data_IF_691616765520
#
_entry.id   IF_691616765520
#
_cell.length_a   1.000
_cell.length_b   1.000
_cell.length_c   1.000
_cell.angle_alpha   90.00
_cell.angle_beta   90.00
_cell.angle_gamma   90.00
#
_symmetry.space_group_name_H-M   'P 1'
#
loop_
_entity.id
_entity.type
_entity.pdbx_description
1 polymer ?
#
# COMPACT_ATOMS: atom_id res chain seq x y z
N UNK A 1 2.86 -26.64 0.01
CA UNK A 1 3.17 -25.91 -0.48
C UNK A 1 1.91 -24.73 -1.28
N UNK A 2 1.56 -23.99 -0.74
CA UNK A 2 0.27 -23.12 -0.69
C UNK A 2 -0.08 -22.79 -2.28
N UNK A 3 -0.46 -23.63 -3.20
CA UNK A 3 -0.96 -22.95 -4.42
C UNK A 3 -2.68 -22.28 -4.55
N UNK A 4 -2.43 -20.58 -4.04
CA UNK A 4 -3.41 -19.81 -4.65
C UNK A 4 -2.82 -19.63 -5.95
N UNK A 5 -3.56 -19.35 -6.64
CA UNK A 5 -3.37 -18.74 -8.27
C UNK A 5 -3.31 -17.44 -8.09
N UNK A 6 -2.58 -17.32 -7.43
CA UNK A 6 -2.09 -15.76 -7.98
C UNK A 6 -1.25 -15.25 -9.18
N UNK A 7 -1.88 -14.33 -9.89
CA UNK A 7 -1.82 -14.60 -11.44
C UNK A 7 -1.70 -12.81 -11.29
N UNK A 8 -0.01 -12.05 -11.03
CA UNK A 8 0.52 -11.09 -11.48
C UNK A 8 0.42 -10.41 -12.35
N UNK A 9 -0.95 -9.89 -13.49
CA UNK A 9 -0.42 -9.50 -14.48
C UNK A 9 -0.78 -8.12 -14.45
N UNK A 10 -0.98 -7.35 -13.66
CA UNK A 10 -0.91 -5.65 -13.14
C UNK A 10 0.71 -5.52 -13.68
N UNK A 11 0.62 -4.20 -14.20
CA UNK A 11 1.87 -3.58 -14.30
C UNK A 11 3.14 -3.88 -13.17
N UNK A 12 2.05 -3.14 -11.99
CA UNK A 12 3.16 -3.26 -11.02
C UNK A 12 3.90 -3.60 -9.88
N UNK A 13 3.67 -5.31 -10.44
CA UNK A 13 4.64 -6.62 -9.97
C UNK A 13 6.08 -6.71 -10.73
N UNK A 14 6.80 -6.61 -10.12
CA UNK A 14 8.29 -7.17 -10.62
C UNK A 14 8.51 -8.22 -12.08
N UNK A 15 9.25 -7.66 -12.57
CA UNK A 15 9.34 -8.99 -13.65
C UNK A 15 9.42 -10.54 -13.69
N UNK A 16 10.29 -10.72 -12.22
CA UNK A 16 10.35 -12.23 -11.70
C UNK A 16 9.24 -12.62 -10.82
N UNK A 17 8.17 -11.76 -10.85
CA UNK A 17 6.60 -12.24 -10.03
C UNK A 17 5.92 -12.67 -11.25
N UNK A 18 6.19 -11.99 -12.25
CA UNK A 18 5.05 -12.24 -13.77
C UNK A 18 5.62 -13.96 -13.88
N UNK A 19 6.66 -14.42 -14.06
CA UNK A 19 7.18 -15.59 -14.77
C UNK A 19 7.13 -16.57 -13.17
N UNK A 20 7.22 -16.19 -12.26
CA UNK A 20 7.60 -17.51 -11.39
C UNK A 20 6.86 -17.54 -10.22
N UNK A 21 5.39 -16.24 -10.09
CA UNK A 21 4.55 -16.04 -9.24
C UNK A 21 5.10 -16.37 -7.62
N UNK A 22 6.32 -16.33 -7.43
CA UNK A 22 7.24 -16.30 -6.18
C UNK A 22 7.22 -14.38 -6.00
N UNK A 23 6.76 -14.16 -5.08
CA UNK A 23 6.96 -12.98 -4.26
C UNK A 23 8.12 -13.08 -3.02
N UNK A 24 8.60 -11.71 -3.12
CA UNK A 24 9.87 -11.54 -2.46
C UNK A 24 10.25 -10.07 -1.67
N UNK A 25 10.95 -10.01 -0.84
CA UNK A 25 10.82 -8.69 -0.80
C UNK A 25 11.67 -7.58 -1.13
N UNK A 26 12.93 -7.88 -1.97
CA UNK A 26 12.62 -7.40 -3.60
C UNK A 26 11.73 -6.77 -4.12
N UNK A 27 10.59 -7.70 -4.44
CA UNK A 27 9.65 -7.32 -5.85
C UNK A 27 8.98 -6.94 -4.49
N UNK A 28 8.32 -6.57 -3.55
CA UNK A 28 8.16 -5.39 -2.65
C UNK A 28 8.60 -3.87 -3.26
N UNK A 29 10.09 -3.90 -2.48
CA UNK A 29 10.84 -3.17 -3.19
C UNK A 29 10.75 -2.36 -4.62
N UNK A 30 10.20 -3.36 -5.68
CA UNK A 30 9.96 -3.49 -6.53
C UNK A 30 8.39 -2.67 -6.84
N UNK A 31 7.66 -2.97 -6.26
CA UNK A 31 6.09 -2.57 -6.04
C UNK A 31 6.14 -1.36 -5.72
N UNK A 32 6.84 -0.77 -4.93
CA UNK A 32 6.89 0.31 -3.70
C UNK A 32 7.52 1.14 -4.93
N UNK A 33 8.55 1.09 -5.69
CA UNK A 33 8.91 2.06 -6.87
C UNK A 33 8.29 2.62 -7.87
N UNK A 34 7.14 1.57 -8.31
CA UNK A 34 6.03 1.96 -8.93
C UNK A 34 5.32 2.81 -8.44
N UNK A 35 4.89 2.74 -6.82
CA UNK A 35 4.05 3.90 -6.64
C UNK A 35 4.84 5.44 -6.03
N UNK A 36 6.00 4.90 -5.91
CA UNK A 36 6.83 6.19 -5.72
C UNK A 36 6.84 7.37 -7.35
N UNK A 37 6.35 6.10 -8.69
CA UNK A 37 6.75 7.11 -10.37
C UNK A 37 5.76 7.43 -10.37
N UNK A 38 4.56 6.48 -9.90
CA UNK A 38 2.76 6.80 -9.55
C UNK A 38 2.87 7.98 -8.94
N UNK A 39 3.30 8.29 -7.97
CA UNK A 39 3.20 9.87 -6.92
C UNK A 39 3.77 10.58 -7.81
N UNK A 40 4.87 10.76 -8.22
CA UNK A 40 5.37 11.51 -9.20
C UNK A 40 4.75 12.28 -10.20
N UNK A 41 4.39 11.73 -10.87
CA UNK A 41 3.93 11.44 -12.47
C UNK A 41 2.81 11.56 -12.63
N UNK A 42 1.94 10.80 -11.57
CA UNK A 42 0.56 10.96 -11.67
C UNK A 42 -0.58 10.22 -12.41
N UNK A 43 0.39 9.37 -13.30
CA UNK A 43 0.26 8.26 -14.35
C UNK A 43 -0.04 6.97 -13.56
N UNK A 44 -1.37 6.48 -14.41
CA UNK A 44 -1.67 5.36 -13.57
C UNK A 44 -1.27 4.15 -14.68
N UNK A 45 -0.44 2.84 -13.67
CA UNK A 45 -0.58 1.51 -14.38
C UNK A 45 -1.49 0.74 -14.47
N UNK A 46 -2.65 1.10 -13.81
CA UNK A 46 -3.62 0.31 -14.15
C UNK A 46 -4.96 0.78 -15.37
N UNK A 47 -5.52 0.27 -15.48
CA UNK A 47 -6.80 0.76 -16.52
C UNK A 47 -8.17 0.75 -15.49
N UNK A 48 -8.28 2.40 -15.73
CA UNK A 48 -9.42 3.14 -15.56
C UNK A 48 -10.33 3.30 -16.18
N UNK A 49 -12.11 2.77 -15.80
CA UNK A 49 -13.11 2.59 -16.45
C UNK A 49 -13.38 4.26 -17.13
N UNK A 50 -12.88 4.84 -18.22
CA UNK A 50 -13.56 6.19 -18.78
C UNK A 50 -12.05 6.89 -18.83
N UNK A 51 -10.94 6.16 -17.95
CA UNK A 51 -10.13 6.89 -17.83
C UNK A 51 -8.88 7.17 -19.20
N UNK A 52 -7.83 7.57 -19.01
CA UNK A 52 -6.67 7.60 -20.19
C UNK A 52 -5.94 6.13 -19.74
N UNK A 53 -5.48 5.85 -20.96
CA UNK A 53 -4.50 4.20 -21.11
C UNK A 53 -3.50 4.22 -20.08
N UNK A 54 -3.59 2.68 -19.36
CA UNK A 54 -2.57 2.76 -18.43
C UNK A 54 -1.25 2.97 -19.10
N UNK A 55 -0.52 3.52 -18.32
CA UNK A 55 1.47 4.12 -19.43
C UNK A 55 2.59 3.10 -18.44
N UNK A 56 3.16 2.43 -18.43
CA UNK A 56 4.26 1.81 -18.45
C UNK A 56 5.26 2.50 -17.60
N UNK A 57 5.08 3.05 -16.42
CA UNK A 57 6.41 3.90 -16.08
C UNK A 57 7.68 3.41 -15.66
N UNK A 58 7.74 2.42 -16.01
CA UNK A 58 9.42 1.65 -16.08
C UNK A 58 10.28 2.84 -17.56
N UNK A 59 9.44 2.08 -18.17
CA UNK A 59 9.50 2.19 -19.75
C UNK A 59 9.87 3.92 -20.37
N UNK A 60 8.56 4.42 -19.48
CA UNK A 60 8.69 6.36 -19.57
C UNK A 60 9.96 6.56 -18.39
N UNK A 61 10.12 5.99 -17.12
CA UNK A 61 11.35 6.83 -16.94
C UNK A 61 12.50 6.38 -17.39
N UNK A 62 12.74 5.17 -18.11
CA UNK A 62 14.16 4.61 -18.90
C UNK A 62 14.57 5.47 -20.14
N UNK A 63 13.28 5.88 -20.40
CA UNK A 63 13.80 7.43 -21.52
C UNK A 63 14.19 8.62 -20.97
N UNK A 64 13.69 8.75 -19.90
CA UNK A 64 14.49 9.80 -19.22
C UNK A 64 16.05 9.90 -19.11
N UNK A 65 17.08 10.30 -20.13
CA UNK A 65 17.97 10.72 -20.07
C UNK A 65 18.97 12.17 -19.76
N UNK A 66 18.15 12.84 -18.92
CA UNK A 66 18.73 14.36 -18.25
C UNK A 66 17.34 14.66 -17.24
N UNK A 67 17.93 15.85 -16.54
CA UNK A 67 16.86 16.48 -15.63
C UNK A 67 16.28 17.55 -16.20
N UNK A 68 16.80 17.88 -17.53
CA UNK A 68 15.29 18.96 -17.82
C UNK A 68 14.37 18.08 -18.49
N UNK A 69 14.70 16.57 -19.01
CA UNK A 69 13.82 15.40 -19.30
C UNK A 69 12.90 15.17 -18.25
N UNK A 70 13.11 14.79 -16.86
CA UNK A 70 12.31 14.64 -15.89
C UNK A 70 11.54 15.48 -15.39
N UNK A 71 11.88 16.86 -15.49
CA UNK A 71 10.93 17.48 -15.33
C UNK A 71 9.27 17.50 -16.10
N UNK A 72 9.64 16.81 -17.47
CA UNK A 72 8.70 16.67 -18.12
C UNK A 72 7.48 15.65 -17.83
N UNK A 73 7.79 14.78 -16.92
CA UNK A 73 7.27 13.50 -16.55
C UNK A 73 6.56 13.74 -15.08
N UNK A 74 6.72 14.56 -14.74
CA UNK A 74 6.34 15.16 -13.37
C UNK A 74 5.14 15.57 -13.49
N UNK A 75 4.09 15.26 -12.58
CA UNK A 75 2.72 16.21 -12.59
C UNK A 75 2.87 17.65 -12.41
N UNK A 76 2.32 18.28 -13.27
CA UNK A 76 2.13 19.60 -13.25
C UNK A 76 1.53 20.87 -11.94
N UNK A 77 0.69 19.73 -11.55
CA UNK A 77 0.75 20.40 -9.86
C UNK A 77 1.66 20.62 -9.54
N UNK A 78 3.00 19.59 -9.49
CA UNK A 78 4.20 19.74 -8.50
C UNK A 78 4.50 20.59 -8.75
N UNK A 79 4.76 21.25 -10.31
CA UNK A 79 6.00 21.64 -10.89
C UNK A 79 5.87 23.29 -10.45
N UNK A 80 5.02 23.41 -10.34
CA UNK A 80 4.65 25.04 -9.74
C UNK A 80 5.44 25.36 -8.41
N UNK A 81 5.97 24.24 -7.75
CA UNK A 81 7.34 24.77 -6.55
C UNK A 81 8.23 24.10 -7.28
N UNK A 82 8.96 25.79 -7.45
CA UNK A 82 10.55 25.25 -7.57
C UNK A 82 11.61 25.03 -7.13
N UNK A 83 11.18 24.95 -5.64
CA UNK A 83 12.12 24.45 -4.81
C UNK A 83 11.94 23.05 -4.61
N UNK A 84 10.57 22.17 -4.69
CA UNK A 84 10.71 20.98 -4.63
C UNK A 84 11.23 20.20 -5.65
N UNK A 85 11.64 20.81 -6.83
CA UNK A 85 12.23 19.87 -8.07
C UNK A 85 13.20 19.48 -7.80
N UNK A 86 14.31 19.26 -7.19
CA UNK A 86 15.38 18.98 -6.96
C UNK A 86 15.20 17.45 -5.75
N UNK A 87 14.84 17.68 -4.84
CA UNK A 87 13.63 16.31 -4.23
C UNK A 87 12.96 16.05 -4.74
N UNK A 88 12.13 16.12 -6.30
CA UNK A 88 11.39 15.42 -6.65
C UNK A 88 12.53 14.55 -7.85
N UNK A 89 13.61 15.09 -8.15
CA UNK A 89 14.70 14.28 -8.76
C UNK A 89 15.50 13.38 -7.80
N UNK A 90 15.38 13.62 -6.54
CA UNK A 90 15.69 12.66 -5.59
C UNK A 90 14.88 11.61 -5.44
N UNK A 91 13.92 12.08 -5.98
CA UNK A 91 12.59 10.71 -5.12
C UNK A 91 12.60 9.87 -6.26
N UNK A 92 12.82 10.32 -7.61
CA UNK A 92 12.70 9.81 -9.01
C UNK A 92 14.06 8.87 -8.74
N UNK A 93 14.94 9.09 -8.64
CA UNK A 93 16.15 8.47 -7.96
C UNK A 93 16.40 7.35 -7.06
N UNK A 94 15.06 7.05 -6.56
CA UNK A 94 14.55 6.00 -5.57
C UNK A 94 14.32 5.49 -6.46
N UNK A 95 12.91 6.05 -7.00
CA UNK A 95 11.92 5.00 -8.04
C UNK A 95 12.84 4.10 -8.72
N UNK A 96 13.25 4.75 -9.46
CA UNK A 96 14.81 4.40 -10.53
C UNK A 96 15.31 3.13 -9.78
N UNK A 97 15.74 2.93 -8.92
CA UNK A 97 16.79 2.16 -8.02
C UNK A 97 15.90 0.94 -7.97
N UNK A 98 14.50 1.20 -7.29
CA UNK A 98 13.23 0.14 -6.59
C UNK A 98 12.92 -0.30 -7.84
N UNK A 99 12.90 -0.03 -9.08
CA UNK A 99 12.33 -0.83 -10.63
C UNK A 99 13.46 -1.73 -10.96
N UNK A 100 14.73 -1.35 -10.50
CA UNK A 100 15.53 -1.80 -11.30
C UNK A 100 15.30 -3.53 -12.08
N UNK A 101 15.24 -3.87 -13.02
CA UNK A 101 14.94 -5.24 -14.11
C UNK A 101 16.25 -6.24 -13.41
N UNK A 102 17.17 -6.02 -12.79
CA UNK A 102 18.36 -6.49 -11.67
C UNK A 102 17.77 -6.43 -10.24
N UNK A 103 17.33 -7.67 -9.82
CA UNK A 103 16.81 -8.02 -8.23
C UNK A 103 18.34 -7.49 -7.05
N UNK A 104 19.44 -8.00 -7.69
CA UNK A 104 19.99 -7.45 -6.70
C UNK A 104 20.76 -6.19 -6.39
N UNK A 105 19.92 -5.01 -7.40
CA UNK A 105 20.78 -3.63 -7.46
C UNK A 105 19.44 -2.94 -6.89
N UNK A 106 18.56 -3.81 -6.69
CA UNK A 106 17.45 -2.94 -5.84
C UNK A 106 17.94 -2.68 -3.97
N UNK A 107 17.25 -1.17 -3.80
CA UNK A 107 17.90 -1.28 -2.27
C UNK A 107 17.30 -2.40 -1.41
N UNK A 108 17.32 -2.12 -0.06
CA UNK A 108 16.47 -2.89 0.73
C UNK A 108 15.59 -1.67 1.26
N UNK A 109 13.69 -2.08 1.60
CA UNK A 109 12.86 -0.93 1.79
C UNK A 109 13.83 -0.26 3.42
N UNK A 110 14.34 -0.49 4.40
CA UNK A 110 14.75 0.32 4.88
C UNK A 110 15.84 1.30 4.79
N UNK A 111 16.16 1.04 3.64
CA UNK A 111 17.34 2.18 2.73
C UNK A 111 16.62 2.91 2.83
N UNK A 112 15.62 2.49 1.65
CA UNK A 112 14.73 3.65 1.03
C UNK A 112 14.00 4.65 1.97
N UNK A 113 13.67 4.57 3.23
CA UNK A 113 13.16 4.73 4.32
C UNK A 113 13.71 6.16 4.73
N UNK A 114 15.40 5.77 4.84
CA UNK A 114 16.01 6.83 5.33
C UNK A 114 16.23 7.67 4.08
N UNK A 115 16.54 6.88 3.13
CA UNK A 115 16.42 8.08 1.62
C UNK A 115 15.53 9.06 1.78
N UNK A 116 13.96 8.54 1.63
CA UNK A 116 13.23 10.03 1.87
C UNK A 116 12.73 10.30 3.03
N UNK A 117 13.20 9.71 4.41
CA UNK A 117 13.22 10.51 5.47
C UNK A 117 14.22 11.80 5.36
N UNK A 118 15.35 11.47 4.99
CA UNK A 118 16.24 12.48 4.54
C UNK A 118 15.90 13.49 3.50
N UNK A 119 15.17 12.98 2.54
CA UNK A 119 14.46 14.50 1.62
C UNK A 119 13.17 14.88 2.05
N UNK A 120 12.44 14.52 3.03
CA UNK A 120 11.25 15.45 3.82
C UNK A 120 11.97 15.97 4.57
N UNK A 121 13.39 15.82 5.53
CA UNK A 121 13.62 16.83 6.92
C UNK A 121 14.37 17.85 6.23
N UNK A 122 14.68 17.65 4.97
CA UNK A 122 15.62 19.35 4.59
C UNK A 122 14.11 19.99 4.08
N UNK A 123 12.92 20.20 4.06
CA UNK A 123 11.71 20.70 4.07
C UNK A 123 10.95 20.82 5.73
N UNK A 124 11.77 20.47 6.54
CA UNK A 124 11.12 20.56 7.79
C UNK A 124 11.83 21.76 9.15
N UNK A 125 12.39 22.50 8.63
CA UNK A 125 13.21 23.90 9.61
C UNK A 125 11.54 24.95 9.74
N UNK A 126 10.64 24.23 10.26
CA UNK A 126 9.84 25.34 10.87
C UNK A 126 8.46 24.96 11.80
N UNK A 127 8.39 25.23 13.14
CA UNK A 127 7.62 25.11 13.95
C UNK A 127 7.17 23.00 14.04
N UNK A 128 7.60 22.51 15.47
CA UNK A 128 6.82 21.31 15.74
C UNK A 128 6.26 21.65 17.15
N UNK A 129 4.82 21.88 17.07
CA UNK A 129 4.15 22.21 18.02
C UNK A 129 3.89 20.91 18.79
N UNK A 130 4.10 21.11 20.71
CA UNK A 130 4.71 20.03 21.19
C UNK A 130 2.66 19.95 21.92
N UNK A 131 2.12 19.32 21.04
CA UNK A 131 0.83 19.05 21.39
C UNK A 131 0.98 17.64 22.84
N UNK A 132 0.51 18.32 24.08
CA UNK A 132 -0.01 17.53 25.49
C UNK A 132 -1.14 16.41 24.44
N UNK A 133 -0.81 15.21 24.19
CA UNK A 133 -2.07 14.14 24.09
C UNK A 133 -1.83 13.17 25.19
N UNK A 134 -3.21 13.33 26.04
CA UNK A 134 -3.69 11.68 26.58
C UNK A 134 -3.09 10.41 25.92
N UNK A 135 -2.62 9.76 25.72
CA UNK A 135 -3.22 8.08 24.79
C UNK A 135 -3.55 7.86 26.37
N UNK A 136 -5.03 6.82 25.91
CA UNK A 136 -5.45 5.40 25.98
C UNK A 136 -4.96 4.15 26.06
N UNK A 137 -4.38 3.63 26.62
CA UNK A 137 -3.91 2.36 26.40
C UNK A 137 -4.69 1.28 27.11
N UNK A 138 -5.09 0.15 25.65
CA UNK A 138 -6.14 -0.69 25.27
C UNK A 138 -7.30 -0.17 25.21
N UNK A 139 -7.68 -0.51 23.92
CA UNK A 139 -8.61 -0.57 23.06
C UNK A 139 -9.85 -1.81 23.52
N UNK A 140 -10.89 -1.15 24.43
CA UNK A 140 -11.79 -2.19 24.73
C UNK A 140 -12.26 -2.57 23.51
N UNK A 141 -11.39 -3.91 22.67
CA UNK A 141 -12.24 -4.56 21.43
C UNK A 141 -13.64 -4.53 21.72
N UNK A 142 -14.53 -3.66 20.78
CA UNK A 142 -15.43 -4.53 20.42
C UNK A 142 -16.30 -5.54 20.31
N UNK A 143 -16.48 -6.56 21.04
CA UNK A 143 -16.79 -7.40 20.86
C UNK A 143 -17.66 -7.71 19.36
N UNK A 144 -17.28 -7.84 18.35
CA UNK A 144 -18.25 -8.07 16.94
C UNK A 144 -18.65 -9.29 17.15
N UNK A 145 -20.22 -9.03 17.33
CA UNK A 145 -20.97 -10.17 17.00
C UNK A 145 -20.93 -10.75 15.84
N UNK A 146 -20.40 -11.92 15.58
CA UNK A 146 -20.25 -12.72 14.29
C UNK A 146 -21.58 -12.72 13.57
N UNK A 147 -22.72 -12.49 14.22
CA UNK A 147 -24.51 -12.69 13.63
C UNK A 147 -24.39 -11.34 13.65
N UNK A 148 -24.45 -9.70 14.08
CA UNK A 148 -24.34 -9.12 13.56
C UNK A 148 -23.70 -8.71 12.35
N UNK A 149 -22.08 -8.91 12.35
CA UNK A 149 -21.23 -8.93 11.24
C UNK A 149 -22.09 -9.50 9.85
N UNK A 150 -22.50 -10.25 10.11
CA UNK A 150 -23.31 -11.75 9.23
C UNK A 150 -24.54 -10.97 8.63
N UNK A 151 -25.41 -10.29 9.10
CA UNK A 151 -26.84 -9.45 8.84
C UNK A 151 -26.37 -8.70 8.29
N UNK A 152 -25.23 -7.30 8.58
CA UNK A 152 -25.17 -6.08 8.33
C UNK A 152 -24.77 -5.99 6.81
N UNK A 153 -25.82 -4.96 5.82
CA UNK A 153 -26.17 -4.84 4.34
C UNK A 153 -24.52 -4.53 4.10
N UNK A 154 -23.97 -4.63 2.99
CA UNK A 154 -22.98 -5.03 2.70
C UNK A 154 -22.82 -4.28 1.14
N UNK A 155 -22.46 -3.53 1.70
CA UNK A 155 -21.66 -2.48 -0.25
C UNK A 155 -20.99 -3.05 -0.51
N UNK A 156 -20.49 -3.32 -2.24
CA UNK A 156 -19.53 -4.21 -2.44
C UNK A 156 -18.27 -3.05 -2.69
N UNK A 157 -16.85 -2.70 -2.51
CA UNK A 157 -15.82 -1.45 -2.38
C UNK A 157 -15.17 -1.91 -3.52
N UNK A 158 -14.92 -3.21 -3.95
CA UNK A 158 -14.36 -3.71 -5.25
C UNK A 158 -13.79 -5.16 -5.18
N UNK A 159 -13.39 -5.57 -6.13
CA UNK A 159 -12.77 -6.89 -6.84
C UNK A 159 -11.18 -6.12 -6.93
N UNK A 160 -10.59 -7.34 -5.91
CA UNK A 160 -9.11 -6.67 -6.29
C UNK A 160 -8.46 -8.22 -6.30
N UNK A 161 -7.14 -8.47 -6.22
CA UNK A 161 -6.30 -9.24 -6.78
C UNK A 161 -6.77 -10.75 -5.88
N UNK A 162 -7.02 -10.92 -4.41
CA UNK A 162 -7.51 -11.50 -3.39
C UNK A 162 -8.40 -12.00 -3.25
N UNK A 163 -9.35 -11.08 -4.21
CA UNK A 163 -11.23 -11.51 -3.37
C UNK A 163 -12.13 -10.74 -3.65
N UNK A 164 -13.19 -10.43 -2.62
CA UNK A 164 -13.73 -9.21 -2.82
C UNK A 164 -13.85 -8.16 -1.58
N UNK A 165 -13.92 -7.16 -1.45
CA UNK A 165 -13.97 -6.18 -0.12
C UNK A 165 -15.41 -5.87 -0.07
N UNK A 166 -16.24 -5.77 1.63
CA UNK A 166 -17.21 -5.34 0.90
C UNK A 166 -16.89 -4.04 2.65
N UNK A 167 -17.70 -2.93 2.30
CA UNK A 167 -18.13 -2.62 3.47
C UNK A 167 -19.20 -2.74 3.78
N UNK A 168 -19.02 -3.05 5.87
CA UNK A 168 -20.40 -3.28 6.37
C UNK A 168 -20.83 -1.88 7.59
N UNK A 169 -21.80 -1.00 7.53
CA UNK A 169 -22.01 -0.33 8.66
C UNK A 169 -22.59 -1.40 9.80
N UNK A 170 -22.01 -1.11 10.89
CA UNK A 170 -22.61 -1.76 12.43
C UNK A 170 -24.07 -1.09 12.59
N UNK A 171 -24.62 -1.87 13.57
CA UNK A 171 -25.68 -1.45 14.78
C UNK A 171 -24.82 -0.08 15.05
N UNK A 172 -23.83 -0.67 15.91
CA UNK A 172 -23.33 0.65 16.99
C UNK A 172 -22.50 1.73 16.46
N UNK A 173 -22.70 1.73 14.73
CA UNK A 173 -22.38 3.11 14.06
C UNK A 173 -20.85 2.97 13.21
N UNK A 174 -20.32 1.86 14.07
CA UNK A 174 -19.11 1.52 13.34
C UNK A 174 -18.84 1.16 12.07
N UNK A 175 -18.01 1.15 11.22
CA UNK A 175 -17.54 1.11 9.62
C UNK A 175 -16.83 -0.15 9.69
N UNK A 176 -16.75 -1.56 8.75
CA UNK A 176 -15.90 -2.53 8.99
C UNK A 176 -15.66 -2.62 7.15
N UNK A 177 -14.23 -3.47 7.20
CA UNK A 177 -14.36 -3.50 5.86
C UNK A 177 -14.25 -5.43 5.94
N UNK A 178 -15.08 -6.13 5.25
CA UNK A 178 -15.21 -7.35 5.01
C UNK A 178 -14.56 -8.06 3.77
N UNK A 179 -13.13 -8.36 3.98
CA UNK A 179 -12.70 -8.70 2.42
C UNK A 179 -13.11 -10.71 2.59
N UNK A 180 -13.93 -11.19 1.60
CA UNK A 180 -14.06 -12.53 1.60
C UNK A 180 -12.76 -13.01 0.44
N UNK A 181 -11.68 -14.11 0.51
CA UNK A 181 -10.68 -14.32 -0.15
C UNK A 181 -11.32 -15.48 -0.88
N UNK A 182 -10.69 -15.84 -1.95
CA UNK A 182 -11.38 -16.51 -3.62
C UNK A 182 -9.79 -17.40 -3.44
N UNK A 183 -10.52 -18.94 -3.58
CA UNK A 183 -9.64 -19.97 -4.21
C UNK A 183 -8.57 -20.04 -3.42
N UNK A 184 -8.69 -19.89 -1.84
CA UNK A 184 -8.12 -20.30 -1.01
C UNK A 184 -8.25 -21.50 -0.34
N UNK A 185 -7.73 -22.90 -0.37
CA UNK A 185 -7.75 -24.37 0.07
C UNK A 185 -6.28 -24.17 0.71
N UNK A 186 -6.46 -23.96 1.90
CA UNK A 186 -5.94 -24.29 3.34
C UNK A 186 -6.39 -25.32 4.19
N UNK A 187 -6.05 -25.71 5.22
CA UNK A 187 -6.04 -26.22 6.49
C UNK A 187 -6.96 -25.12 7.31
N UNK A 188 -7.09 -25.10 8.48
CA UNK A 188 -7.60 -24.25 9.84
C UNK A 188 -6.33 -23.73 10.29
N UNK A 189 -5.20 -24.66 10.45
CA UNK A 189 -4.27 -24.61 11.03
C UNK A 189 -3.33 -23.76 10.44
N UNK A 190 -2.79 -24.56 9.15
CA UNK A 190 -2.34 -23.68 8.22
C UNK A 190 -2.61 -21.62 8.05
N UNK A 191 -4.46 -21.94 8.06
CA UNK A 191 -4.78 -20.39 7.59
C UNK A 191 -4.60 -19.54 9.20
N UNK A 192 -4.63 -20.27 10.56
CA UNK A 192 -4.64 -19.76 11.86
C UNK A 192 -3.14 -19.04 11.77
N UNK A 193 -2.29 -20.29 11.62
CA UNK A 193 -0.80 -19.68 11.98
C UNK A 193 -0.29 -18.33 11.16
N UNK A 194 -0.96 -18.60 9.81
CA UNK A 194 -0.37 -17.48 8.81
C UNK A 194 -1.42 -16.06 9.03
N UNK A 195 -2.48 -16.06 9.52
CA UNK A 195 -3.32 -14.85 10.18
C UNK A 195 -2.91 -14.59 11.28
N UNK A 196 -2.33 -14.85 12.20
CA UNK A 196 -1.59 -14.79 13.82
C UNK A 196 -0.22 -14.17 13.19
N UNK A 197 0.10 -14.19 12.41
CA UNK A 197 1.66 -13.90 12.14
C UNK A 197 0.98 -11.90 11.76
N UNK A 198 0.05 -12.02 11.02
CA UNK A 198 -0.79 -10.92 10.25
C UNK A 198 -1.24 -10.06 11.74
N UNK A 199 -2.15 -10.83 12.44
CA UNK A 199 -2.95 -10.09 13.20
C UNK A 199 -2.41 -9.77 14.10
N UNK A 200 -1.14 -10.15 14.53
CA UNK A 200 0.16 -10.13 15.58
C UNK A 200 0.66 -8.55 15.48
N UNK A 201 0.99 -7.96 14.66
CA UNK A 201 1.52 -6.94 14.03
C UNK A 201 0.61 -5.81 13.85
N UNK A 202 1.19 -4.51 14.78
CA UNK A 202 0.77 -3.38 15.50
C UNK A 202 1.72 -2.38 15.06
N UNK A 203 1.53 -1.52 14.10
CA UNK A 203 2.04 -0.59 13.56
C UNK A 203 0.79 0.89 12.74
N UNK A 204 1.44 1.92 13.13
CA UNK A 204 0.60 2.93 13.04
C UNK A 204 0.74 3.45 11.13
N UNK A 205 1.49 2.52 10.40
CA UNK A 205 1.23 2.42 9.02
C UNK A 205 1.31 0.96 8.50
N UNK A 206 0.55 0.50 9.10
CA UNK A 206 -0.59 -0.78 8.78
C UNK A 206 -2.02 -0.88 9.12
N UNK A 207 -2.48 -1.37 8.29
CA UNK A 207 -3.91 -1.95 8.27
C UNK A 207 -4.09 -3.02 9.38
N UNK A 208 -4.88 -2.57 10.52
CA UNK A 208 -5.17 -3.39 11.67
C UNK A 208 -6.31 -4.66 11.36
N UNK A 209 -5.97 -6.14 11.45
CA UNK A 209 -6.80 -7.24 11.16
C UNK A 209 -6.98 -7.04 12.04
N UNK A 210 -8.50 -6.84 12.57
CA UNK A 210 -9.13 -6.80 13.72
C UNK A 210 -9.89 -8.59 13.62
N UNK A 211 -10.13 -9.11 12.94
CA UNK A 211 -10.36 -10.65 13.14
C UNK A 211 -10.43 -11.38 12.12
N UNK A 212 -11.06 -12.54 11.71
CA UNK A 212 -11.35 -13.39 10.50
C UNK A 212 -12.27 -14.43 10.80
N UNK A 213 -12.58 -14.84 9.92
CA UNK A 213 -13.74 -16.18 9.59
C UNK A 213 -13.24 -17.30 8.93
N UNK A 214 -13.48 -18.15 9.18
CA UNK A 214 -13.07 -19.54 8.70
C UNK A 214 -13.76 -20.49 8.43
N UNK A 215 -14.20 -20.76 7.38
CA UNK A 215 -15.16 -22.00 7.01
C UNK A 215 -14.65 -22.93 6.01
N UNK A 216 -14.74 -24.25 5.60
CA UNK A 216 -14.87 -25.10 4.37
C UNK A 216 -14.89 -23.58 3.11
N UNK A 217 -16.09 -23.43 2.97
CA UNK A 217 -16.41 -22.46 1.70
C UNK A 217 -15.72 -21.28 1.70
N UNK A 218 -15.65 -20.12 2.98
CA UNK A 218 -15.18 -19.02 3.27
C UNK A 218 -14.19 -18.55 4.04
N UNK A 219 -12.86 -17.75 3.26
CA UNK A 219 -12.38 -17.20 4.50
C UNK A 219 -12.53 -15.86 4.45
N UNK A 220 -13.16 -15.40 5.45
CA UNK A 220 -13.03 -13.71 5.49
C UNK A 220 -11.96 -13.04 6.41
N UNK A 221 -11.51 -11.76 6.22
CA UNK A 221 -10.78 -11.52 6.83
C UNK A 221 -11.37 -9.40 6.73
N UNK A 222 -11.36 -9.44 8.68
CA UNK A 222 -11.81 -8.19 8.99
C UNK A 222 -11.14 -7.30 9.13
N UNK A 223 -11.32 -6.19 8.69
CA UNK A 223 -10.31 -4.49 8.94
C UNK A 223 -11.17 -3.32 8.72
N UNK A 224 -10.64 -2.30 9.54
CA UNK A 224 -10.89 -0.64 9.40
C UNK A 224 -11.33 -0.30 8.28
N UNK A 225 -12.47 0.29 8.66
CA UNK A 225 -12.62 1.72 7.03
C UNK A 225 -11.80 2.46 7.00
N UNK A 226 -10.92 2.69 6.01
CA UNK A 226 -10.85 4.56 5.97
C UNK A 226 -11.33 5.01 4.71
N UNK A 227 -12.06 5.93 5.37
CA UNK A 227 -12.77 6.88 4.65
C UNK A 227 -12.16 7.83 3.24
N UNK A 228 -10.82 8.55 3.83
CA UNK A 228 -9.96 8.99 2.39
C UNK A 228 -9.91 8.12 1.50
N UNK A 229 -9.96 6.89 1.52
CA UNK A 229 -9.73 5.75 0.75
C UNK A 229 -8.32 5.70 0.18
N UNK A 230 -8.10 4.91 -0.84
CA UNK A 230 -6.56 4.64 -1.53
C UNK A 230 -5.86 5.77 -1.80
N UNK A 231 -4.66 5.66 -1.73
CA UNK A 231 -3.72 6.84 -2.32
C UNK A 231 -3.87 6.77 -3.93
N UNK A 232 -4.17 5.63 -4.93
CA UNK A 232 -4.90 5.55 -6.16
C UNK A 232 -5.94 6.16 -6.18
N UNK A 233 -6.90 6.05 -5.66
CA UNK A 233 -8.18 6.70 -5.74
C UNK A 233 -8.05 8.31 -5.44
N UNK A 234 -7.06 8.48 -4.57
CA UNK A 234 -6.51 10.23 -4.15
C UNK A 234 -5.93 10.76 -5.59
N UNK A 235 -4.91 10.17 -6.08
CA UNK A 235 -4.14 10.43 -7.75
C UNK A 235 -5.34 10.43 -8.67
N UNK A 236 -5.95 9.55 -9.02
CA UNK A 236 -6.96 9.17 -10.25
C UNK A 236 -8.28 9.01 -9.91
N UNK A 237 -8.87 8.90 -8.75
CA UNK A 237 -10.08 9.33 -8.79
C UNK A 237 -10.86 10.11 -9.71
N UNK A 238 -12.17 9.87 -9.90
CA UNK A 238 -13.16 11.38 -10.32
C UNK A 238 -13.26 12.85 -9.68
N UNK A 239 -12.97 12.31 -8.42
CA UNK A 239 -13.03 13.83 -7.47
C UNK A 239 -10.99 13.88 -7.05
N UNK A 240 -10.64 13.79 -8.20
CA UNK A 240 -8.80 14.12 -8.16
C UNK A 240 -8.39 15.33 -7.33
N UNK A 241 -7.92 14.21 -5.87
CA UNK A 241 -7.13 15.27 -4.72
C UNK A 241 -6.35 15.78 -5.41
N UNK A 242 -5.79 17.30 -4.81
CA UNK A 242 -4.78 17.90 -4.80
C UNK A 242 -3.73 17.89 -3.74
N UNK A 243 -3.08 16.58 -3.91
CA UNK A 243 -1.98 15.97 -2.72
C UNK A 243 -0.88 17.14 -3.05
N UNK A 244 -0.28 18.66 -2.27
CA UNK A 244 0.80 18.96 -2.13
C UNK A 244 2.10 18.09 -1.94
N UNK A 245 3.36 18.48 -2.07
CA UNK A 245 4.50 17.37 -1.63
C UNK A 245 4.57 17.41 -0.78
N UNK A 246 4.20 18.11 0.52
CA UNK A 246 4.25 17.86 1.97
C UNK A 246 3.39 16.54 2.07
N UNK A 247 2.55 16.31 1.43
CA UNK A 247 1.43 15.10 2.02
C UNK A 247 1.38 14.41 1.15
N UNK A 248 1.90 13.89 -0.39
CA UNK A 248 3.04 13.13 -0.91
C UNK A 248 3.71 12.26 -0.07
N UNK A 249 5.16 13.19 0.14
CA UNK A 249 6.05 12.37 0.73
C UNK A 249 5.85 11.97 2.20
N UNK A 250 4.75 12.75 3.22
CA UNK A 250 4.46 12.12 4.30
C UNK A 250 3.68 10.37 4.02
N UNK A 251 3.22 10.45 3.29
CA UNK A 251 2.31 9.16 2.60
C UNK A 251 3.16 7.90 2.29
N UNK A 252 4.35 8.24 1.47
CA UNK A 252 5.29 7.21 1.05
C UNK A 252 6.18 7.09 1.93
N UNK A 253 7.01 8.29 2.71
CA UNK A 253 7.70 7.46 4.15
C UNK A 253 6.25 6.62 4.86
N UNK A 254 5.37 7.01 5.26
CA UNK A 254 4.92 6.00 6.14
C UNK A 254 4.43 4.99 5.68
N UNK A 255 3.83 4.79 4.48
CA UNK A 255 4.07 3.94 3.92
C UNK A 255 5.37 2.60 3.61
N UNK A 256 6.96 3.34 3.35
CA UNK A 256 7.97 2.73 2.76
C UNK A 256 8.49 1.58 4.72
N UNK A 257 7.87 2.75 5.77
CA UNK A 257 8.38 2.01 7.08
C UNK A 257 7.04 1.20 7.39
N UNK A 258 6.05 1.19 7.09
CA UNK A 258 5.13 0.18 7.31
C UNK A 258 6.04 -0.95 6.30
N UNK A 259 6.03 -0.73 5.18
CA UNK A 259 6.64 -2.04 4.37
C UNK A 259 8.06 -3.02 5.34
N UNK A 260 8.84 -1.96 5.86
CA UNK A 260 10.16 -1.88 6.40
C UNK A 260 10.07 -2.70 7.87
N UNK A 261 8.65 -2.06 8.70
CA UNK A 261 8.16 -3.05 9.55
C UNK A 261 8.04 -4.30 9.21
N UNK A 262 7.12 -4.50 8.30
CA UNK A 262 6.83 -6.22 7.62
C UNK A 262 7.81 -7.28 7.56
N UNK A 263 9.10 -6.49 6.89
CA UNK A 263 9.93 -7.10 6.09
C UNK A 263 11.07 -7.54 7.48
N UNK A 264 10.34 -7.06 8.86
CA UNK A 264 11.31 -7.57 9.93
C UNK A 264 10.58 -8.48 10.75
N UNK A 265 9.18 -8.61 10.51
CA UNK A 265 8.18 -10.11 10.81
C UNK A 265 8.83 -11.37 10.79
N UNK A 266 8.59 -12.46 11.35
CA UNK A 266 8.62 -13.60 10.97
C UNK A 266 9.94 -14.23 10.72
N UNK A 267 11.00 -13.84 11.83
CA UNK A 267 12.38 -14.05 11.08
C UNK A 267 13.20 -13.10 10.37
N UNK A 268 12.28 -11.90 9.99
CA UNK A 268 13.09 -10.95 8.64
C UNK A 268 12.74 -11.71 7.33
N UNK A 269 11.53 -12.65 7.25
CA UNK A 269 11.09 -13.41 6.18
C UNK A 269 9.67 -13.06 5.41
N UNK A 270 9.13 -12.20 6.47
CA UNK A 270 8.03 -11.70 6.18
C UNK A 270 7.65 -11.08 4.61
N UNK A 271 7.22 -11.21 3.84
CA UNK A 271 7.31 -10.34 2.55
C UNK A 271 5.85 -9.90 2.35
N UNK A 272 5.08 -8.72 1.88
CA UNK A 272 3.91 -8.45 1.63
C UNK A 272 3.27 -9.14 0.10
N UNK A 273 3.95 -9.13 -0.64
CA UNK A 273 3.94 -9.59 -1.94
C UNK A 273 2.37 -8.64 -3.15
N UNK A 274 2.09 -7.98 -2.30
CA UNK A 274 1.20 -6.84 -3.33
C UNK A 274 1.48 -5.41 -3.07
N UNK A 275 2.39 -4.85 -3.25
CA UNK A 275 2.29 -3.82 -3.25
C UNK A 275 2.18 -2.67 -4.11
N UNK A 276 1.15 -1.97 -4.15
CA UNK A 276 0.51 -0.97 -5.02
C UNK A 276 -0.18 -0.15 -4.46
N UNK A 277 -0.77 1.35 -4.98
CA UNK A 277 -1.43 2.41 -4.54
C UNK A 277 -2.59 1.99 -4.00
N UNK A 278 -3.08 1.06 -4.85
CA UNK A 278 -4.83 0.72 -4.12
C UNK A 278 -4.66 -0.07 -3.05
N UNK A 279 -3.40 -0.50 -2.58
CA UNK A 279 -3.23 -1.14 -0.95
C UNK A 279 -2.51 -0.76 -0.02
N UNK A 280 -1.83 1.19 -0.57
CA UNK A 280 -2.16 2.27 0.10
C UNK A 280 -3.03 2.63 0.65
N UNK A 281 -3.17 2.51 1.86
CA UNK A 281 -4.55 3.84 2.15
C UNK A 281 -4.07 5.20 3.04
N UNK A 282 -5.21 6.16 2.59
CA UNK A 282 -4.62 7.36 3.46
C UNK A 282 -5.71 7.28 4.93
N UNK A 283 -5.17 7.36 6.28
CA UNK A 283 -5.91 8.12 7.06
C UNK A 283 -6.14 9.33 7.14
N UNK A 284 -6.77 9.26 8.41
CA UNK A 284 -7.60 10.55 8.71
C UNK A 284 -6.49 12.14 8.57
N UNK A 285 -5.16 11.34 9.55
CA UNK A 285 -4.15 12.22 9.94
C UNK A 285 -3.33 12.35 8.62
N UNK A 286 -3.57 11.96 7.22
CA UNK A 286 -3.08 11.96 5.88
C UNK A 286 -1.27 11.27 6.33
N UNK A 287 -1.82 9.99 6.75
CA UNK A 287 -0.32 9.00 6.98
C UNK A 287 -0.80 8.04 5.82
N UNK A 288 -0.26 7.40 5.16
CA UNK A 288 0.65 6.14 4.24
C UNK A 288 -0.25 5.00 5.44
N UNK A 289 -1.21 4.48 5.23
CA UNK A 289 -1.49 2.94 5.62
C UNK A 289 -1.56 1.75 4.66
N UNK A 290 -0.39 0.85 4.69
CA UNK A 290 -0.37 -0.51 4.37
C UNK A 290 -1.21 -1.31 4.38
N UNK A 291 -1.92 -1.89 3.29
CA UNK A 291 -3.05 -3.10 3.89
C UNK A 291 -2.41 -4.09 2.80
N UNK A 292 -3.54 -5.23 3.20
CA UNK A 292 -3.76 -6.30 2.17
C UNK A 292 -1.91 -7.21 2.65
N UNK A 293 -1.24 -7.25 3.93
CA UNK A 293 0.01 -7.90 4.33
C UNK A 293 -0.16 -9.40 3.79
N UNK A 294 0.50 -9.72 3.55
CA UNK A 294 0.50 -11.62 3.41
C UNK A 294 -0.63 -12.05 2.61
N UNK A 295 -1.09 -12.05 1.94
CA UNK A 295 -2.21 -12.47 1.34
C UNK A 295 -1.77 -13.00 0.05
N UNK A 296 -0.47 -12.76 -0.16
CA UNK A 296 0.17 -13.13 -1.69
C UNK A 296 0.79 -15.01 -1.12
N UNK A 297 0.94 -15.33 0.03
CA UNK A 297 1.30 -16.36 0.70
C UNK A 297 -0.12 -17.21 1.26
N UNK A 298 -0.99 -16.52 1.27
CA UNK A 298 -2.43 -17.56 1.94
C UNK A 298 -2.63 -18.26 0.68
#
# INVERSE_FOLDING_TARGET
MIETTFMPTARCYAPEVKSTQNVSQPSDVYGFGIVLLELLTRKSTEHLPGGPKPIDLVKLVDSVKSKERAAKVFDADLLKYLTIKEDMVKVLQIGIKCVSKSVRKRPKISEVVKLLEDIAKMNTESHVPFEKKLVFIEDVIPTFDLEEMLRASAEVLGKGTFGTCYKKKLENGNTIVVKRLRDVRVTFKEFQQHVEVIGSMRHKNIADLRAYYFSRDKKLLVYDYYDQGSLFAALHGNARRFLDWGTRMKIVVDAARGIAYIHRQDGQKLVHGNIKSLNIFISDKKQGTVSDVGLAKL
#
